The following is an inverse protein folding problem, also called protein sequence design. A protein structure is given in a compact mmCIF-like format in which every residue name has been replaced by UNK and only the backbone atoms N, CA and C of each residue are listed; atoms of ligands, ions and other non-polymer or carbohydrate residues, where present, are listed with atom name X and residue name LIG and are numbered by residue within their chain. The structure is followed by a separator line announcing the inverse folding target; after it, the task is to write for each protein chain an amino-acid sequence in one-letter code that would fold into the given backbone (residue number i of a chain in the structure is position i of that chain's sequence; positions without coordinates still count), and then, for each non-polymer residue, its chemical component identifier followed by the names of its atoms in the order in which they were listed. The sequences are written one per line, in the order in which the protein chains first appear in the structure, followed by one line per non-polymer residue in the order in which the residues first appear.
data_IF_428841170659
#
_entry.id   IF_428841170659
#
_cell.length_a   1.000
_cell.length_b   1.000
_cell.length_c   1.000
_cell.angle_alpha   90.00
_cell.angle_beta   90.00
_cell.angle_gamma   90.00
#
_symmetry.space_group_name_H-M   'P 1'
#
loop_
_entity.id
_entity.type
_entity.pdbx_description
1 polymer ?
#
# COMPACT_ATOMS: atom_id res chain seq x y z
N UNK A 1 -70.74 39.60 -16.42
CA UNK A 1 -70.16 40.05 -14.92
C UNK A 1 -69.04 39.13 -14.60
N UNK A 2 -67.86 39.61 -14.59
CA UNK A 2 -67.11 38.89 -14.43
C UNK A 2 -66.67 39.04 -12.39
N UNK A 3 -67.05 38.45 -12.01
CA UNK A 3 -66.12 38.92 -10.42
C UNK A 3 -65.02 38.68 -9.80
N UNK A 4 -64.26 40.18 -9.87
CA UNK A 4 -63.63 40.14 -9.31
C UNK A 4 -63.33 39.93 -7.80
N UNK A 5 -62.51 38.10 -7.75
CA UNK A 5 -62.18 38.25 -6.24
C UNK A 5 -60.74 38.86 -5.82
N UNK A 6 -60.78 40.23 -5.18
CA UNK A 6 -59.47 40.54 -4.48
C UNK A 6 -59.18 39.64 -3.48
N UNK A 7 -57.99 39.04 -3.33
CA UNK A 7 -57.53 38.21 -2.36
C UNK A 7 -57.21 39.79 -0.76
N UNK A 8 -57.67 39.29 0.64
CA UNK A 8 -57.77 39.79 1.51
C UNK A 8 -55.79 40.46 2.22
N UNK A 9 -56.04 41.32 2.58
CA UNK A 9 -54.19 41.00 3.11
C UNK A 9 -53.75 40.21 4.01
N UNK A 10 -54.94 39.27 4.48
CA UNK A 10 -54.39 37.96 5.69
C UNK A 10 -53.84 37.17 4.40
N UNK A 11 -54.66 36.63 3.57
CA UNK A 11 -54.01 35.98 2.58
C UNK A 11 -53.33 36.21 1.52
N UNK A 12 -53.10 37.25 1.34
CA UNK A 12 -51.72 37.74 0.94
C UNK A 12 -50.27 37.32 1.52
N UNK A 13 -50.65 37.42 3.25
CA UNK A 13 -49.27 37.26 4.51
C UNK A 13 -49.42 36.43 4.37
N UNK A 14 -50.74 34.77 4.02
CA UNK A 14 -50.57 34.11 4.63
C UNK A 14 -49.69 33.12 3.67
N UNK A 15 -49.92 33.46 2.44
CA UNK A 15 -49.56 32.71 1.15
C UNK A 15 -47.78 33.38 1.17
N UNK A 16 -47.42 34.36 0.88
CA UNK A 16 -45.99 34.73 1.68
C UNK A 16 -45.28 34.02 2.37
N UNK A 17 -45.97 34.03 3.42
CA UNK A 17 -44.98 33.15 4.59
C UNK A 17 -44.87 32.05 4.04
N UNK A 18 -46.08 31.22 3.78
CA UNK A 18 -45.77 29.80 3.20
C UNK A 18 -45.16 29.89 2.24
N UNK A 19 -44.62 30.27 1.07
CA UNK A 19 -43.62 30.56 0.04
C UNK A 19 -42.21 30.67 0.68
N UNK A 20 -42.13 31.74 1.57
CA UNK A 20 -41.03 32.06 2.44
C UNK A 20 -40.45 30.35 3.08
N UNK A 21 -41.35 29.90 3.86
CA UNK A 21 -41.11 28.63 4.32
C UNK A 21 -40.67 27.59 3.27
N UNK A 22 -41.29 27.38 2.42
CA UNK A 22 -40.90 26.20 1.51
C UNK A 22 -39.63 26.77 0.52
N UNK A 23 -39.12 28.03 0.46
CA UNK A 23 -37.96 28.75 -0.09
C UNK A 23 -36.97 28.16 0.86
N UNK A 24 -37.10 28.61 2.37
CA UNK A 24 -35.79 28.16 2.96
C UNK A 24 -35.92 27.28 3.53
N UNK A 25 -36.63 25.86 3.46
CA UNK A 25 -36.62 24.52 3.69
C UNK A 25 -36.62 23.50 1.96
N UNK A 26 -36.17 24.36 1.07
CA UNK A 26 -35.87 23.68 -0.06
C UNK A 26 -33.76 24.23 0.18
N UNK A 27 -33.66 25.41 0.48
CA UNK A 27 -32.81 25.75 0.39
C UNK A 27 -32.06 25.06 1.51
N UNK A 28 -31.96 24.86 2.55
CA UNK A 28 -31.66 23.53 3.59
C UNK A 28 -31.42 22.54 3.06
N UNK A 29 -32.32 22.07 2.35
CA UNK A 29 -32.25 20.73 2.00
C UNK A 29 -30.81 20.25 1.22
N UNK A 30 -31.09 21.49 -0.10
CA UNK A 30 -30.01 21.65 -1.42
C UNK A 30 -28.89 21.48 -0.52
N UNK A 31 -28.40 22.44 0.66
CA UNK A 31 -26.97 22.87 1.03
C UNK A 31 -26.44 21.36 1.82
N UNK A 32 -27.59 20.70 2.23
CA UNK A 32 -26.87 19.69 3.01
C UNK A 32 -26.99 18.18 2.38
N UNK A 33 -27.31 18.42 1.06
CA UNK A 33 -27.24 17.72 0.04
C UNK A 33 -26.03 17.84 -0.59
N UNK A 34 -25.67 19.07 -1.03
CA UNK A 34 -24.26 19.47 -1.43
C UNK A 34 -23.03 19.12 -0.69
N UNK A 35 -23.41 19.41 0.91
CA UNK A 35 -22.39 18.61 1.89
C UNK A 35 -22.19 17.18 1.86
N UNK A 36 -23.23 16.58 2.10
CA UNK A 36 -23.05 15.33 1.71
C UNK A 36 -22.33 14.47 -0.10
N UNK A 37 -22.65 14.89 -1.06
CA UNK A 37 -22.57 15.46 -1.96
C UNK A 37 -20.51 15.96 -2.20
N UNK A 38 -20.25 17.23 -1.41
CA UNK A 38 -19.36 17.44 -1.41
C UNK A 38 -18.26 17.15 -0.54
N UNK A 39 -18.64 16.23 0.52
CA UNK A 39 -18.11 15.89 2.06
C UNK A 39 -17.11 15.03 1.72
N UNK A 40 -15.81 15.09 2.14
CA UNK A 40 -14.91 14.20 2.19
C UNK A 40 -14.98 12.94 2.92
N UNK A 41 -16.61 11.78 2.19
CA UNK A 41 -16.94 10.83 2.96
C UNK A 41 -16.00 9.78 2.20
N UNK A 42 -15.06 10.19 0.82
CA UNK A 42 -14.07 9.27 0.42
C UNK A 42 -12.94 8.53 0.94
N UNK A 43 -12.64 9.30 2.70
CA UNK A 43 -11.50 9.24 3.53
C UNK A 43 -11.78 8.28 4.65
N UNK A 44 -12.48 6.83 4.35
CA UNK A 44 -12.27 5.95 5.48
C UNK A 44 -12.15 5.00 4.81
N UNK A 45 -12.36 4.33 3.65
CA UNK A 45 -11.67 3.30 3.15
C UNK A 45 -10.51 3.72 2.29
N UNK A 46 -9.62 4.33 2.75
CA UNK A 46 -8.15 3.85 2.31
C UNK A 46 -8.21 2.80 3.17
N UNK A 47 -8.53 1.86 3.41
CA UNK A 47 -8.36 0.98 3.88
C UNK A 47 -6.50 0.29 2.79
N UNK A 48 -5.49 0.82 3.54
CA UNK A 48 -4.17 0.26 3.17
C UNK A 48 -4.69 -1.42 2.77
N UNK A 49 -4.78 -1.23 1.69
CA UNK A 49 -4.27 -2.91 0.61
C UNK A 49 -2.91 -2.41 1.32
N UNK A 50 -2.25 -2.93 2.36
CA UNK A 50 -1.15 -3.67 2.68
C UNK A 50 -0.65 -4.82 2.15
N UNK A 51 0.08 -4.42 0.81
CA UNK A 51 0.16 -5.36 -0.39
C UNK A 51 0.32 -6.42 0.60
N UNK A 52 0.02 -7.65 0.39
CA UNK A 52 0.56 -9.24 1.20
C UNK A 52 1.97 -9.16 1.55
N UNK A 53 2.36 -9.31 2.95
CA UNK A 53 3.50 -9.29 3.51
C UNK A 53 4.66 -9.85 2.40
N UNK A 54 5.61 -9.06 1.86
CA UNK A 54 6.64 -10.47 1.07
C UNK A 54 6.44 -11.32 1.45
N UNK A 55 6.42 -12.54 0.86
CA UNK A 55 7.09 -13.75 1.58
C UNK A 55 8.88 -14.17 1.17
N UNK A 56 9.15 -14.16 2.17
CA UNK A 56 10.78 -14.05 2.40
C UNK A 56 10.84 -16.20 1.91
N UNK A 57 10.09 -16.97 2.64
CA UNK A 57 10.61 -18.27 2.73
C UNK A 57 10.43 -18.55 1.01
N UNK A 58 9.11 -18.04 0.26
CA UNK A 58 8.80 -18.69 -1.09
C UNK A 58 10.10 -18.11 -1.98
N UNK A 59 10.66 -16.80 -1.53
CA UNK A 59 11.24 -16.11 -2.65
C UNK A 59 12.70 -17.09 -2.35
N UNK A 60 13.13 -17.75 -1.36
CA UNK A 60 14.29 -18.35 -0.88
C UNK A 60 14.35 -19.45 -1.62
N UNK A 61 13.60 -20.26 -1.60
CA UNK A 61 13.12 -21.08 -1.99
C UNK A 61 13.32 -21.45 -3.53
N UNK A 62 12.69 -20.30 -4.07
CA UNK A 62 12.69 -20.16 -5.73
C UNK A 62 14.28 -19.79 -6.04
N UNK A 63 15.04 -19.17 -5.41
CA UNK A 63 15.90 -18.19 -5.99
C UNK A 63 17.48 -18.59 -5.06
N UNK A 64 17.53 -19.30 -3.84
CA UNK A 64 18.86 -19.54 -3.28
C UNK A 64 19.04 -20.73 -2.49
N UNK A 65 17.93 -21.64 -2.44
CA UNK A 65 17.81 -22.37 -1.59
C UNK A 65 18.77 -23.92 -2.77
N UNK A 66 18.35 -24.07 -4.25
CA UNK A 66 19.27 -24.91 -4.69
C UNK A 66 20.77 -24.64 -4.80
N UNK A 67 21.60 -23.35 -3.99
CA UNK A 67 22.70 -23.26 -4.11
C UNK A 67 23.58 -23.39 -2.51
N UNK A 68 22.73 -22.92 -1.44
CA UNK A 68 22.61 -22.79 -0.04
C UNK A 68 22.12 -23.51 0.68
N UNK A 69 21.37 -24.38 -0.25
CA UNK A 69 20.23 -25.42 0.48
C UNK A 69 19.22 -24.90 1.50
N UNK A 70 17.95 -26.14 1.55
CA UNK A 70 16.72 -25.76 2.09
C UNK A 70 16.72 -25.20 2.96
N UNK A 71 17.41 -25.25 4.03
CA UNK A 71 17.29 -24.97 5.96
C UNK A 71 19.31 -23.75 5.37
N UNK A 72 19.98 -23.19 4.62
CA UNK A 72 20.67 -22.23 4.64
C UNK A 72 21.92 -22.91 5.40
N UNK A 73 22.19 -24.31 5.28
CA UNK A 73 23.37 -24.66 6.00
C UNK A 73 24.60 -25.17 4.34
N UNK A 74 24.22 -24.72 3.22
CA UNK A 74 25.23 -24.60 2.16
C UNK A 74 24.77 -26.31 1.43
N UNK A 75 26.12 -26.04 0.18
CA UNK A 75 26.02 -27.10 -0.93
C UNK A 75 26.95 -26.86 -1.52
N UNK A 76 26.36 -26.13 -2.61
CA UNK A 76 27.01 -25.68 -4.06
C UNK A 76 27.88 -24.11 -3.35
N UNK A 77 26.80 -23.78 -2.43
CA UNK A 77 27.44 -22.72 -2.05
C UNK A 77 27.41 -22.24 -0.38
N UNK A 78 28.35 -21.64 0.13
CA UNK A 78 28.10 -22.19 1.86
C UNK A 78 26.81 -21.59 2.27
N UNK A 79 27.19 -22.10 3.32
CA UNK A 79 25.85 -22.29 4.71
C UNK A 79 25.99 -20.94 4.69
N UNK A 80 24.47 -19.72 5.37
CA UNK A 80 24.27 -18.81 5.35
C UNK A 80 24.10 -18.69 7.18
N UNK A 81 24.22 -19.30 8.23
CA UNK A 81 24.41 -18.87 9.18
C UNK A 81 25.02 -17.82 9.92
N UNK A 82 26.72 -17.56 9.04
CA UNK A 82 27.31 -16.16 9.47
C UNK A 82 26.20 -14.97 8.67
N UNK A 83 25.57 -14.79 7.51
CA UNK A 83 24.90 -14.14 6.96
C UNK A 83 23.89 -13.95 7.84
N UNK A 84 22.91 -14.23 8.70
CA UNK A 84 22.08 -14.31 8.87
C UNK A 84 22.10 -13.23 10.22
N UNK A 85 23.51 -13.48 10.67
CA UNK A 85 23.87 -12.30 11.81
C UNK A 85 23.65 -10.71 11.01
N UNK A 86 24.04 -10.99 9.80
CA UNK A 86 24.67 -9.59 9.12
C UNK A 86 23.77 -8.14 9.37
N UNK A 87 24.12 -7.11 9.28
CA UNK A 87 23.13 -6.12 9.25
C UNK A 87 22.43 -6.34 7.69
N UNK A 88 21.15 -5.11 7.80
CA UNK A 88 20.90 -5.24 6.52
C UNK A 88 20.96 -4.73 5.09
N UNK A 89 22.34 -4.20 5.61
CA UNK A 89 22.44 -3.17 4.50
C UNK A 89 24.05 -4.37 3.90
N UNK A 90 24.89 -4.83 4.96
CA UNK A 90 25.51 -5.59 4.39
C UNK A 90 25.22 -7.30 3.33
N UNK A 91 24.21 -7.44 3.91
CA UNK A 91 23.13 -8.75 3.48
C UNK A 91 22.81 -8.20 1.84
N UNK A 92 22.09 -7.11 1.80
CA UNK A 92 21.63 -6.26 0.91
C UNK A 92 22.75 -6.12 -0.87
N UNK A 93 24.19 -5.38 0.06
CA UNK A 93 24.97 -5.29 -0.85
C UNK A 93 25.91 -6.59 -1.01
N UNK A 94 25.91 -8.32 -0.30
CA UNK A 94 26.36 -9.22 -0.67
C UNK A 94 25.51 -9.70 -1.63
N UNK A 95 23.73 -9.84 -1.73
CA UNK A 95 23.05 -10.38 -2.73
C UNK A 95 23.04 -9.27 -3.70
N UNK A 96 22.78 -7.78 -3.70
CA UNK A 96 22.24 -7.18 -5.04
C UNK A 96 23.94 -7.61 -5.51
N UNK A 97 24.79 -7.08 -4.64
CA UNK A 97 26.19 -6.19 -5.23
C UNK A 97 27.47 -7.27 -5.05
N UNK A 98 26.94 -8.41 -4.80
CA UNK A 98 28.09 -9.66 -3.98
C UNK A 98 29.49 -8.80 -3.36
N UNK A 99 29.08 -7.85 -2.60
CA UNK A 99 30.17 -7.06 -1.57
C UNK A 99 29.53 -7.41 0.11
N UNK A 100 30.04 -9.13 0.04
CA UNK A 100 29.95 -9.28 1.98
C UNK A 100 30.46 -8.37 3.06
N UNK A 101 30.24 -8.41 3.89
CA UNK A 101 30.68 -8.22 5.59
C UNK A 101 31.89 -7.87 5.04
N UNK A 102 32.40 -6.34 5.72
CA UNK A 102 33.61 -6.03 6.21
C UNK A 102 34.32 -6.01 4.28
N UNK A 103 33.73 -5.45 3.21
CA UNK A 103 34.05 -5.15 1.65
C UNK A 103 34.82 -6.48 1.54
N UNK A 104 34.24 -7.67 1.49
CA UNK A 104 35.04 -9.16 0.85
C UNK A 104 33.84 -9.37 -0.32
N UNK A 105 34.71 -9.30 -1.51
CA UNK A 105 33.98 -9.44 -2.86
C UNK A 105 33.57 -10.79 -3.07
N UNK A 106 32.49 -11.44 -3.37
CA UNK A 106 31.74 -13.13 -3.26
C UNK A 106 32.55 -13.53 -4.66
N UNK A 107 32.63 -14.97 -4.50
CA UNK A 107 32.37 -15.41 -5.97
C UNK A 107 31.60 -14.69 -7.33
N UNK A 108 32.11 -14.97 -8.63
CA UNK A 108 31.12 -14.30 -9.77
C UNK A 108 29.94 -15.87 -9.80
N UNK A 109 30.14 -17.04 -9.10
CA UNK A 109 29.40 -17.56 -9.20
C UNK A 109 28.08 -17.61 -8.77
N UNK A 110 28.14 -17.01 -7.59
CA UNK A 110 26.83 -16.36 -7.03
C UNK A 110 26.03 -14.69 -7.73
N UNK A 111 24.91 -15.19 -8.23
CA UNK A 111 24.85 -14.29 -9.23
C UNK A 111 24.39 -13.07 -8.04
N UNK A 112 24.51 -11.73 -8.98
CA UNK A 112 24.28 -10.77 -8.85
C UNK A 112 22.79 -10.05 -8.85
N UNK A 113 22.52 -10.19 -7.86
CA UNK A 113 20.79 -10.12 -8.18
C UNK A 113 19.77 -8.55 -8.69
N UNK A 114 21.14 -7.49 -8.35
CA UNK A 114 20.19 -6.37 -8.66
C UNK A 114 20.37 -6.18 -10.45
N UNK A 115 21.17 -7.45 -11.30
CA UNK A 115 20.98 -7.68 -12.64
C UNK A 115 20.58 -8.87 -13.10
N UNK A 116 20.67 -9.73 -12.10
CA UNK A 116 19.63 -10.88 -12.37
C UNK A 116 18.54 -11.04 -12.30
N UNK A 117 18.38 -10.32 -11.21
CA UNK A 117 16.66 -10.45 -10.70
C UNK A 117 15.90 -11.45 -9.49
N UNK A 118 14.67 -11.48 -9.52
CA UNK A 118 14.06 -12.31 -8.56
C UNK A 118 12.97 -12.42 -9.69
N UNK A 119 12.64 -14.54 -9.49
CA UNK A 119 11.83 -14.27 -10.20
C UNK A 119 11.33 -13.55 -11.55
N UNK A 120 12.53 -13.30 -12.38
CA UNK A 120 12.74 -12.61 -13.72
C UNK A 120 12.39 -11.06 -13.66
N UNK A 121 12.26 -10.72 -12.75
CA UNK A 121 11.76 -9.16 -11.98
C UNK A 121 13.27 -8.69 -11.48
N UNK A 122 13.47 -7.36 -11.28
CA UNK A 122 13.91 -6.76 -10.57
C UNK A 122 13.86 -6.78 -9.13
N UNK A 123 15.03 -7.07 -8.59
CA UNK A 123 15.03 -7.05 -6.96
C UNK A 123 14.71 -6.00 -6.39
N UNK A 124 13.83 -6.09 -5.59
CA UNK A 124 13.24 -4.86 -4.66
C UNK A 124 13.91 -5.17 -3.36
N UNK A 125 14.51 -3.97 -2.54
CA UNK A 125 14.90 -3.85 -1.01
C UNK A 125 14.49 -4.85 -0.38
N UNK A 126 12.92 -4.70 -0.14
CA UNK A 126 11.63 -5.22 0.44
C UNK A 126 11.63 -7.12 0.59
N UNK A 127 12.10 -6.87 -0.82
CA UNK A 127 12.06 -8.92 -1.31
C UNK A 127 13.37 -9.34 -0.31
N UNK A 128 14.56 -8.45 -0.80
CA UNK A 128 15.77 -8.91 -0.05
C UNK A 128 15.55 -8.98 1.64
N UNK A 129 15.25 -7.88 2.26
CA UNK A 129 14.63 -7.82 3.50
C UNK A 129 13.85 -8.90 4.00
N UNK A 130 13.08 -9.33 3.02
CA UNK A 130 12.37 -10.70 3.60
C UNK A 130 12.54 -11.82 3.52
N UNK A 131 13.25 -12.06 2.61
CA UNK A 131 14.96 -13.10 2.29
C UNK A 131 15.41 -13.12 3.70
N UNK A 132 16.33 -12.15 3.92
CA UNK A 132 17.30 -11.99 5.00
C UNK A 132 16.29 -12.23 6.28
N UNK A 133 14.91 -11.89 6.59
CA UNK A 133 13.87 -12.05 7.92
C UNK A 133 14.11 -13.60 7.88
N UNK A 134 13.88 -14.39 6.94
CA UNK A 134 13.78 -15.41 6.94
C UNK A 134 14.90 -16.85 6.98
N UNK A 135 15.89 -16.35 6.54
CA UNK A 135 17.13 -16.41 6.86
C UNK A 135 17.89 -16.60 8.31
N UNK A 136 17.30 -15.32 8.88
CA UNK A 136 17.28 -15.29 10.06
C UNK A 136 16.56 -15.83 11.32
N UNK A 137 15.25 -16.82 10.65
CA UNK A 137 14.50 -17.98 11.35
C UNK A 137 14.76 -19.01 11.08
N UNK A 138 15.67 -19.50 10.46
CA UNK A 138 16.29 -21.15 10.13
C UNK A 138 17.42 -21.02 11.21
#
# INVERSE_FOLDING_TARGET
MSEDRSFSGREIAAVLTFVVLAGATALVSYRSGLNVAGGSGGAEVAAAVASAPVNGQALYVGNCAGCHGAQAQGGVGPGLANSAAWSEADFQAAVLHGKGAGGRTLAPVMPRFAEAGLDGKDATPEQIGAIHAYVKGL
#
